data_IF_954142828722
#
_entry.id   IF_954142828722
#
_cell.length_a   1.000
_cell.length_b   1.000
_cell.length_c   1.000
_cell.angle_alpha   90.00
_cell.angle_beta   90.00
_cell.angle_gamma   90.00
#
_symmetry.space_group_name_H-M   'P 1'
#
loop_
_entity.id
_entity.type
_entity.pdbx_description
1 polymer ?
#
# COMPACT_ATOMS: atom_id res chain seq x y z
N UNK A 1 18.51 -2.26 12.11
CA UNK A 1 17.75 -2.69 10.82
C UNK A 1 18.50 -3.15 9.72
N UNK A 2 17.94 -4.56 9.36
CA UNK A 2 18.44 -4.94 8.23
C UNK A 2 17.82 -4.72 7.02
N UNK A 3 17.03 -3.96 6.82
CA UNK A 3 16.46 -2.86 5.82
C UNK A 3 17.62 -2.00 5.12
N UNK A 4 17.90 -1.07 6.46
CA UNK A 4 19.02 -0.44 6.21
C UNK A 4 20.19 -0.64 6.00
N UNK A 5 20.52 -1.49 6.21
CA UNK A 5 21.99 -2.29 5.62
C UNK A 5 22.08 -2.33 4.39
N UNK A 6 20.90 -3.13 3.45
CA UNK A 6 20.68 -3.36 2.20
C UNK A 6 20.50 -2.20 1.77
N UNK A 7 19.72 -1.24 2.31
CA UNK A 7 19.41 0.25 1.92
C UNK A 7 21.09 0.89 1.24
N UNK A 8 21.92 0.97 1.97
CA UNK A 8 23.17 1.10 1.90
C UNK A 8 24.29 0.74 0.82
N UNK A 9 23.98 -1.01 0.56
CA UNK A 9 24.70 -1.61 0.03
C UNK A 9 24.17 -1.54 -1.09
N UNK A 10 22.69 -1.15 -1.44
CA UNK A 10 22.04 -0.97 -2.89
C UNK A 10 22.60 0.66 -3.76
N UNK A 11 23.06 1.65 -2.74
CA UNK A 11 23.24 2.81 -2.75
C UNK A 11 24.84 2.81 -3.52
N UNK A 12 25.46 2.31 -2.27
CA UNK A 12 26.85 2.09 -2.98
C UNK A 12 26.99 1.28 -3.98
N UNK A 13 26.59 0.31 -4.50
CA UNK A 13 26.67 -0.42 -6.08
C UNK A 13 25.84 0.55 -7.04
N UNK A 14 25.03 1.94 -7.17
CA UNK A 14 24.48 1.97 -7.97
C UNK A 14 23.09 1.19 -8.17
N UNK A 15 22.55 0.32 -7.47
CA UNK A 15 21.56 -0.62 -7.70
C UNK A 15 20.20 0.65 -7.11
N UNK A 16 18.97 0.44 -8.18
CA UNK A 16 18.11 0.95 -7.70
C UNK A 16 17.30 -0.27 -6.28
N UNK A 17 16.64 0.87 -5.34
CA UNK A 17 16.08 0.19 -4.08
C UNK A 17 14.71 0.00 -4.11
N UNK A 18 13.97 -1.08 -3.72
CA UNK A 18 12.70 -1.69 -3.45
C UNK A 18 12.78 -1.78 -2.06
N UNK A 19 12.02 -0.78 -1.15
CA UNK A 19 11.16 -1.85 0.13
C UNK A 19 9.85 -2.36 -0.14
N UNK A 20 10.07 -3.07 -0.48
CA UNK A 20 7.99 -3.95 0.14
C UNK A 20 7.77 -4.17 1.06
N UNK A 21 8.50 -3.60 2.40
CA UNK A 21 8.30 -4.12 3.86
C UNK A 21 7.34 -3.30 4.26
N UNK A 22 6.93 -3.03 6.05
CA UNK A 22 7.05 -1.60 6.59
C UNK A 22 8.12 -1.55 7.05
N UNK A 23 9.17 -1.27 7.02
CA UNK A 23 9.66 -0.76 7.61
C UNK A 23 10.32 0.67 7.22
N UNK A 24 10.76 1.83 7.95
CA UNK A 24 10.31 3.01 7.41
C UNK A 24 11.99 3.70 6.82
N UNK A 25 12.11 3.21 5.69
CA UNK A 25 13.31 3.34 4.78
C UNK A 25 12.58 5.09 4.31
N UNK A 26 11.16 5.37 3.50
CA UNK A 26 11.63 6.61 3.05
C UNK A 26 11.05 7.79 3.95
N UNK A 27 10.80 7.78 5.19
CA UNK A 27 10.82 8.57 6.18
C UNK A 27 11.93 8.88 6.56
N UNK A 28 13.73 8.83 6.18
CA UNK A 28 14.68 8.81 6.46
C UNK A 28 15.07 10.00 5.63
N UNK A 29 15.19 10.99 6.04
CA UNK A 29 15.70 12.03 5.46
C UNK A 29 17.35 11.99 4.58
N UNK A 30 17.53 12.05 6.05
CA UNK A 30 19.31 11.82 5.00
C UNK A 30 19.62 10.00 4.55
N UNK A 31 19.09 9.13 4.51
CA UNK A 31 18.93 7.93 3.53
C UNK A 31 18.19 8.72 2.11
N UNK A 32 17.25 9.11 2.03
CA UNK A 32 16.57 9.50 0.81
C UNK A 32 17.20 10.61 0.43
N UNK A 33 17.94 11.47 0.61
CA UNK A 33 19.17 12.52 0.44
C UNK A 33 20.02 12.10 -0.36
N UNK A 34 20.82 10.93 0.27
CA UNK A 34 21.80 10.48 -0.19
C UNK A 34 21.36 9.55 -1.27
N UNK A 35 20.01 8.86 -1.51
CA UNK A 35 19.70 8.15 -2.73
C UNK A 35 19.86 9.45 -3.87
N UNK A 36 19.01 10.52 -3.92
CA UNK A 36 18.81 11.51 -4.45
C UNK A 36 20.09 12.29 -5.00
N UNK A 37 20.88 12.50 -4.33
CA UNK A 37 22.52 12.67 -4.77
C UNK A 37 23.20 12.06 -5.38
N UNK A 38 23.02 10.46 -5.20
CA UNK A 38 23.90 9.78 -5.89
C UNK A 38 23.44 9.22 -7.50
N UNK A 39 21.98 9.43 -7.91
CA UNK A 39 21.01 9.68 -9.15
C UNK A 39 20.59 8.12 -8.78
N UNK A 40 20.71 7.47 -7.75
CA UNK A 40 19.78 6.21 -7.81
C UNK A 40 18.53 6.01 -7.17
N UNK A 41 18.33 5.04 -8.05
CA UNK A 41 16.19 5.80 -7.38
C UNK A 41 15.71 4.60 -6.52
N UNK A 42 14.68 5.06 -5.52
CA UNK A 42 14.17 4.51 -4.25
C UNK A 42 12.74 4.33 -4.91
N UNK A 43 11.82 3.59 -3.98
CA UNK A 43 10.92 2.81 -4.05
C UNK A 43 10.07 2.35 -2.81
N UNK A 44 8.88 2.36 -2.28
CA UNK A 44 8.93 2.08 -0.76
C UNK A 44 7.65 3.01 -0.13
N UNK A 45 7.04 3.27 0.89
CA UNK A 45 7.41 1.64 1.82
C UNK A 45 6.26 1.07 1.79
N UNK A 46 6.19 -0.26 2.17
CA UNK A 46 4.83 -1.49 1.99
C UNK A 46 4.22 -1.56 0.78
N UNK A 47 4.67 -2.74 0.06
CA UNK A 47 4.05 -3.06 -1.22
C UNK A 47 2.55 -3.21 -0.84
N UNK A 48 1.75 -2.53 -2.10
CA UNK A 48 0.23 -2.17 -2.45
C UNK A 48 0.13 -4.32 -3.02
N UNK A 49 -0.99 -4.79 -2.51
CA UNK A 49 -1.05 -6.31 -3.41
C UNK A 49 -1.98 -5.61 -4.20
N UNK A 50 -1.86 -6.52 -5.55
CA UNK A 50 -2.66 -6.23 -7.19
C UNK A 50 -4.21 -6.48 -7.02
N UNK A 51 -4.75 -7.34 -5.99
CA UNK A 51 -6.11 -7.91 -5.40
C UNK A 51 -6.13 -7.65 -3.92
N UNK A 52 -5.44 -6.54 -3.55
CA UNK A 52 -5.62 -6.31 -2.23
C UNK A 52 -7.04 -5.89 -1.33
N UNK A 53 -6.90 -5.92 -0.46
CA UNK A 53 -8.12 -5.62 0.73
C UNK A 53 -8.37 -3.89 1.07
N UNK A 54 -6.86 -3.58 1.43
CA UNK A 54 -6.76 -2.33 1.00
C UNK A 54 -7.31 -1.88 0.22
N UNK A 55 -6.38 -1.66 -1.00
CA UNK A 55 -6.94 -1.50 -2.55
C UNK A 55 -8.76 -1.30 -2.78
N UNK A 56 -9.20 -2.56 -2.13
CA UNK A 56 -10.92 -2.65 -2.75
C UNK A 56 -11.61 -1.73 -1.68
N UNK A 57 -10.86 -2.00 -0.63
CA UNK A 57 -11.77 -0.90 0.32
C UNK A 57 -11.21 0.77 -0.24
N UNK A 58 -10.55 0.86 -0.40
CA UNK A 58 -10.07 2.44 -0.60
C UNK A 58 -10.93 2.93 -2.16
N UNK A 59 -10.77 2.16 -2.89
CA UNK A 59 -11.95 2.14 -4.47
C UNK A 59 -13.35 2.47 -3.82
N UNK A 60 -13.90 1.21 -2.89
CA UNK A 60 -15.17 1.27 -2.43
C UNK A 60 -15.26 3.16 -1.93
N UNK A 61 -14.51 3.08 -0.79
CA UNK A 61 -14.39 4.65 0.00
C UNK A 61 -14.87 5.61 -0.80
N UNK A 62 -13.52 5.55 -2.15
CA UNK A 62 -13.78 6.66 -3.25
C UNK A 62 -14.96 6.70 -4.17
N UNK A 63 -15.64 5.52 -4.31
CA UNK A 63 -16.61 5.13 -5.01
C UNK A 63 -17.71 5.82 -4.45
N UNK A 64 -18.21 5.84 -3.08
CA UNK A 64 -19.40 5.71 -1.92
C UNK A 64 -19.34 7.87 -2.33
N UNK A 65 -17.98 7.78 -1.48
CA UNK A 65 -17.70 9.47 -1.46
C UNK A 65 -17.82 10.09 -2.43
N UNK A 66 -17.49 9.82 -3.95
CA UNK A 66 -17.67 10.56 -4.95
C UNK A 66 -19.18 10.42 -5.71
N UNK A 67 -19.70 9.78 -4.83
CA UNK A 67 -21.47 9.93 -5.14
C UNK A 67 -22.26 10.16 -4.30
N UNK A 68 -21.67 11.34 -3.39
CA UNK A 68 -21.91 11.69 -1.90
C UNK A 68 -23.02 11.11 -1.27
N UNK A 69 -22.21 9.93 -0.75
CA UNK A 69 -22.53 8.90 0.20
C UNK A 69 -21.94 9.10 1.36
N UNK A 70 -22.20 9.15 2.44
CA UNK A 70 -21.63 9.40 3.54
C UNK A 70 -21.59 8.01 4.74
N UNK A 71 -20.28 7.73 4.57
CA UNK A 71 -19.65 6.81 5.88
C UNK A 71 -19.73 6.86 6.91
N UNK A 72 -19.94 5.92 8.05
CA UNK A 72 -19.75 6.64 9.20
C UNK A 72 -18.92 5.35 9.78
N UNK A 73 -18.73 4.09 9.53
CA UNK A 73 -18.29 3.52 10.33
C UNK A 73 -18.05 2.12 9.27
N UNK A 74 -16.89 1.74 9.56
CA UNK A 74 -15.99 0.55 8.44
C UNK A 74 -15.16 0.00 9.81
N UNK A 75 -14.84 -1.49 8.99
CA UNK A 75 -13.71 -1.92 9.43
C UNK A 75 -12.83 -2.48 8.33
N UNK A 76 -11.80 -3.58 8.13
CA UNK A 76 -10.87 -3.90 7.78
C UNK A 76 -10.03 -5.23 8.32
N UNK A 77 -11.05 -6.35 8.47
CA UNK A 77 -10.18 -7.02 9.28
C UNK A 77 -9.37 -8.51 8.36
N UNK A 78 -8.42 -9.01 8.60
CA UNK A 78 -7.56 -10.44 8.25
C UNK A 78 -7.40 -11.08 8.82
N UNK A 79 -7.55 -12.41 8.25
CA UNK A 79 -6.96 -13.61 8.22
C UNK A 79 -5.92 -13.95 7.49
N UNK A 80 -4.69 -14.82 7.83
CA UNK A 80 -3.81 -15.30 7.19
C UNK A 80 -3.28 -16.34 7.34
N UNK A 81 -2.58 -17.07 6.39
CA UNK A 81 -2.83 -18.42 6.80
C UNK A 81 -0.71 -18.24 6.94
N UNK A 82 0.31 -17.31 6.50
CA UNK A 82 1.73 -17.40 6.07
C UNK A 82 2.32 -16.85 7.13
N UNK A 83 3.98 -17.02 6.92
CA UNK A 83 4.70 -16.64 8.04
C UNK A 83 4.46 -15.12 8.49
N UNK A 84 4.03 -14.34 7.13
CA UNK A 84 3.80 -12.72 7.35
C UNK A 84 2.46 -12.60 7.94
N UNK A 85 1.92 -13.38 8.71
CA UNK A 85 0.57 -13.32 9.29
C UNK A 85 1.15 -13.59 10.76
N UNK A 86 1.96 -14.63 10.94
CA UNK A 86 2.91 -14.53 12.19
C UNK A 86 3.53 -13.39 12.76
N UNK A 87 4.31 -13.21 12.02
CA UNK A 87 4.88 -11.58 12.36
C UNK A 87 4.49 -10.43 12.71
N UNK A 88 3.07 -10.63 11.91
CA UNK A 88 2.19 -9.66 11.77
C UNK A 88 1.43 -9.70 13.64
N UNK A 89 1.22 -10.49 13.57
CA UNK A 89 0.11 -10.74 14.78
C UNK A 89 1.27 -10.86 15.86
N UNK A 90 2.33 -10.91 16.00
CA UNK A 90 3.47 -10.96 17.60
C UNK A 90 4.16 -10.15 17.58
N UNK A 91 4.41 -9.32 16.03
CA UNK A 91 5.71 -8.27 16.22
C UNK A 91 4.86 -6.86 15.31
N UNK A 92 4.20 -7.19 14.31
CA UNK A 92 4.34 -6.00 13.42
C UNK A 92 2.87 -5.52 13.80
N UNK A 93 1.93 -5.89 14.35
CA UNK A 93 0.55 -5.46 14.74
C UNK A 93 0.32 -4.22 14.27
N UNK A 94 0.53 -3.13 15.94
CA UNK A 94 -0.07 -1.75 16.32
C UNK A 94 0.86 -1.24 14.53
N UNK A 95 1.91 -1.51 14.14
CA UNK A 95 2.64 -0.57 13.10
C UNK A 95 1.84 -1.02 11.77
N UNK A 96 1.09 -1.95 11.66
CA UNK A 96 0.59 -2.53 10.01
C UNK A 96 -0.92 -2.01 10.39
N UNK A 97 -1.16 -1.61 11.38
CA UNK A 97 -2.56 -1.54 12.23
C UNK A 97 -2.98 0.07 11.41
N UNK A 98 -1.63 0.08 12.01
CA UNK A 98 -1.45 2.23 11.44
C UNK A 98 -1.14 2.62 10.60
N UNK A 99 -0.97 2.01 9.84
CA UNK A 99 -0.31 2.08 8.23
C UNK A 99 -1.69 1.69 7.07
N UNK A 100 -2.33 0.86 8.03
CA UNK A 100 -3.85 0.25 6.66
C UNK A 100 -4.73 1.67 7.31
N UNK A 101 -4.85 1.83 8.80
CA UNK A 101 -6.00 3.12 8.75
C UNK A 101 -5.44 4.08 8.31
N UNK A 102 -3.96 4.65 8.29
CA UNK A 102 -3.69 6.11 7.74
C UNK A 102 -3.89 6.02 6.14
N UNK A 103 -3.92 4.92 5.51
CA UNK A 103 -3.86 4.55 3.88
C UNK A 103 -5.05 4.96 3.11
N UNK A 104 -6.19 4.05 4.23
CA UNK A 104 -7.80 4.42 4.33
C UNK A 104 -7.80 5.71 4.35
N UNK A 105 -7.61 6.02 5.43
CA UNK A 105 -8.36 7.55 6.06
C UNK A 105 -7.78 8.47 5.12
N UNK A 106 -6.68 8.45 4.41
CA UNK A 106 -6.37 9.61 3.72
C UNK A 106 -7.04 9.83 1.82
N UNK A 107 -7.98 8.95 1.90
CA UNK A 107 -8.96 8.78 0.47
C UNK A 107 -10.45 9.61 0.96
N UNK A 108 -10.26 9.37 2.40
CA UNK A 108 -11.65 10.18 2.88
C UNK A 108 -11.83 11.57 3.63
N UNK A 109 -12.16 12.56 2.32
CA UNK A 109 -12.29 13.97 2.98
C UNK A 109 -12.43 14.48 4.49
N UNK A 110 -13.13 13.38 5.36
CA UNK A 110 -13.88 14.02 6.59
C UNK A 110 -13.26 12.46 7.18
N UNK A 111 -13.36 12.67 8.73
CA UNK A 111 -13.18 11.69 9.91
C UNK A 111 -14.31 10.76 9.93
N UNK A 112 -14.27 9.74 10.29
CA UNK A 112 -14.92 8.20 10.12
C UNK A 112 -14.38 7.12 11.46
N UNK A 113 -15.34 6.51 11.78
CA UNK A 113 -14.70 5.21 12.55
C UNK A 113 -14.54 3.83 11.87
N UNK A 114 -12.54 4.33 12.23
CA UNK A 114 -12.41 2.75 11.05
C UNK A 114 -11.26 2.09 12.11
N UNK A 115 -11.88 0.76 11.99
CA UNK A 115 -10.95 -0.13 12.32
C UNK A 115 -9.90 -1.10 11.40
N UNK A 116 -8.96 -1.11 11.40
CA UNK A 116 -7.97 -2.02 10.74
C UNK A 116 -7.18 -3.14 11.10
N UNK A 117 -6.90 -4.30 10.61
CA UNK A 117 -5.50 -5.13 11.07
C UNK A 117 -5.84 -6.53 10.94
N UNK A 118 -5.02 -7.11 11.04
CA UNK A 118 -5.09 -8.57 11.26
C UNK A 118 -5.72 -8.92 13.09
N UNK A 119 -6.57 -9.90 12.30
CA UNK A 119 -7.56 -10.31 13.53
C UNK A 119 -6.62 -11.84 13.82
N UNK A 120 -6.39 -12.59 13.50
CA UNK A 120 -6.09 -14.16 13.57
C UNK A 120 -5.15 -14.87 12.84
N UNK A 121 -4.35 -15.80 12.88
CA UNK A 121 -3.56 -16.84 12.10
C UNK A 121 -4.15 -17.93 12.04
N UNK A 122 -4.36 -18.64 10.47
CA UNK A 122 -5.01 -19.99 10.39
C UNK A 122 -4.31 -20.53 9.74
N UNK A 123 -3.59 -21.72 9.98
CA UNK A 123 -2.51 -22.82 9.44
C UNK A 123 -2.79 -23.38 7.62
N UNK A 124 -4.27 -23.82 7.96
CA UNK A 124 -5.23 -24.07 6.94
C UNK A 124 -5.28 -23.21 5.83
N UNK A 125 -4.66 -22.13 6.07
CA UNK A 125 -5.09 -20.75 4.45
C UNK A 125 -3.62 -21.12 4.05
N UNK A 126 -2.38 -21.65 4.72
CA UNK A 126 -1.18 -21.36 4.06
C UNK A 126 -1.04 -20.16 3.86
N UNK A 127 -0.55 -19.71 2.31
CA UNK A 127 -0.74 -18.41 1.59
C UNK A 127 -1.83 -18.07 1.22
N UNK A 128 -2.89 -18.16 1.70
CA UNK A 128 -4.04 -17.52 1.50
C UNK A 128 -4.52 -16.58 3.51
N UNK A 129 -4.93 -15.74 2.36
CA UNK A 129 -5.77 -14.63 2.93
C UNK A 129 -6.66 -14.29 2.95
N UNK A 130 -7.84 -14.60 3.92
CA UNK A 130 -8.97 -14.08 3.88
C UNK A 130 -9.24 -12.37 4.43
N UNK A 131 -10.04 -11.70 3.96
CA UNK A 131 -10.10 -10.34 4.35
C UNK A 131 -11.76 -9.92 4.33
N UNK A 132 -12.13 -9.67 5.97
CA UNK A 132 -13.63 -8.98 5.91
C UNK A 132 -13.60 -7.26 5.98
N UNK A 133 -14.81 -7.08 4.87
CA UNK A 133 -14.46 -5.79 4.84
C UNK A 133 -16.65 -5.27 5.18
N UNK A 134 -16.41 -4.17 5.90
CA UNK A 134 -17.73 -3.84 6.64
C UNK A 134 -17.47 -2.04 6.23
N UNK A 135 -18.86 -1.98 6.18
CA UNK A 135 -18.86 -0.32 5.87
C UNK A 135 -21.19 0.11 6.20
N UNK A 136 -20.50 0.98 6.61
CA UNK A 136 -21.67 1.69 7.09
C UNK A 136 -22.26 2.64 6.95
N UNK A 137 -23.35 3.81 6.19
CA UNK A 137 -23.24 5.01 6.23
C UNK A 137 -24.57 5.49 5.71
N UNK A 138 -24.92 6.69 5.24
CA UNK A 138 -26.36 7.13 4.83
C UNK A 138 -25.88 7.83 3.51
N UNK A 139 -27.42 8.04 2.94
CA UNK A 139 -27.02 8.13 1.30
C UNK A 139 -28.66 9.39 1.36
N UNK A 140 -28.65 9.20 -0.35
CA UNK A 140 -30.22 10.82 -0.32
C UNK A 140 -31.19 10.19 0.82
N UNK A 141 -31.95 11.07 0.60
CA UNK A 141 -32.98 11.40 1.71
C UNK A 141 -32.35 10.97 3.12
N UNK A 142 -31.30 10.85 3.45
CA UNK A 142 -31.07 10.09 4.79
C UNK A 142 -30.95 8.37 5.16
N UNK A 143 -31.26 8.29 3.93
CA UNK A 143 -31.53 6.93 3.87
C UNK A 143 -30.01 5.69 4.50
N UNK A 144 -29.90 4.95 5.20
CA UNK A 144 -29.30 3.89 5.48
C UNK A 144 -28.15 2.72 4.40
N UNK A 145 -27.42 2.37 4.51
CA UNK A 145 -26.40 1.48 3.96
C UNK A 145 -25.68 0.58 5.20
N UNK A 146 -26.02 -0.88 4.92
CA UNK A 146 -24.35 -1.18 5.02
C UNK A 146 -24.00 -2.27 4.05
N UNK A 147 -22.34 -2.79 3.97
CA UNK A 147 -22.01 -3.48 2.90
C UNK A 147 -21.15 -4.38 4.19
N UNK A 148 -21.30 -5.31 3.97
CA UNK A 148 -20.32 -6.59 3.85
C UNK A 148 -19.99 -7.23 2.93
N UNK A 149 -18.43 -7.40 2.96
CA UNK A 149 -17.46 -8.12 1.70
C UNK A 149 -16.73 -9.00 2.02
N UNK A 150 -16.33 -10.47 2.03
CA UNK A 150 -15.12 -10.96 1.79
C UNK A 150 -14.44 -11.14 0.57
N UNK A 151 -13.20 -10.66 1.13
CA UNK A 151 -12.40 -10.92 -0.41
C UNK A 151 -10.97 -12.16 0.18
N UNK A 152 -11.10 -13.58 -0.60
CA UNK A 152 -10.10 -14.15 -0.38
C UNK A 152 -8.97 -14.49 -1.41
N UNK A 153 -7.97 -14.66 -1.09
CA UNK A 153 -6.65 -14.28 -1.73
C UNK A 153 -5.72 -15.23 -1.85
N UNK A 154 -4.20 -15.03 -2.52
CA UNK A 154 -3.04 -15.75 -1.96
C UNK A 154 -2.62 -14.71 -2.09
N UNK A 155 -1.41 -14.10 -0.76
CA UNK A 155 -0.70 -13.23 -1.13
C UNK A 155 0.67 -13.34 -1.77
N UNK A 156 1.48 -14.08 -2.14
CA UNK A 156 2.14 -14.54 -2.66
C UNK A 156 1.88 -13.76 -4.45
N UNK A 157 1.02 -14.66 -5.34
CA UNK A 157 0.80 -14.12 -6.41
C UNK A 157 0.31 -12.31 -6.27
N UNK A 158 -0.45 -11.89 -5.19
CA UNK A 158 -1.15 -10.54 -5.15
C UNK A 158 0.84 -10.05 -5.05
N UNK A 159 1.31 -10.00 -4.50
CA UNK A 159 2.57 -9.11 -4.63
C UNK A 159 3.21 -9.21 -6.14
N UNK A 160 3.34 -10.10 -7.00
CA UNK A 160 3.67 -10.13 -7.94
C UNK A 160 3.65 -9.29 -8.98
N UNK A 161 2.24 -9.05 -9.80
CA UNK A 161 2.27 -7.93 -10.61
C UNK A 161 2.51 -6.33 -10.35
N UNK A 162 2.18 -5.80 -9.33
CA UNK A 162 2.99 -4.47 -8.52
C UNK A 162 4.34 -4.59 -8.80
N UNK A 163 4.90 -5.98 -8.14
CA UNK A 163 6.50 -5.74 -7.76
C UNK A 163 7.26 -6.23 -9.22
N UNK A 164 6.11 -6.54 -10.48
CA UNK A 164 7.33 -6.62 -11.85
C UNK A 164 6.76 -4.95 -12.31
N UNK A 165 6.05 -4.24 -12.29
CA UNK A 165 5.61 -2.71 -12.42
C UNK A 165 6.45 -2.06 -11.76
N UNK A 166 6.94 -1.86 -10.38
CA UNK A 166 7.97 -1.27 -9.60
C UNK A 166 9.40 -1.37 -10.08
N UNK A 167 10.08 -2.62 -10.73
CA UNK A 167 10.99 -2.88 -10.73
C UNK A 167 11.41 -2.44 -12.17
N UNK A 168 10.18 -2.73 -13.15
CA UNK A 168 10.09 -1.70 -14.43
C UNK A 168 10.32 -0.54 -14.45
N UNK A 169 9.58 0.27 -13.75
CA UNK A 169 9.11 1.66 -13.05
C UNK A 169 10.89 2.36 -12.61
N UNK A 170 11.36 1.59 -11.74
CA UNK A 170 12.51 2.22 -11.08
C UNK A 170 13.99 1.70 -12.63
N UNK A 171 13.93 0.52 -13.15
CA UNK A 171 14.67 0.67 -14.24
C UNK A 171 14.28 1.85 -15.44
N UNK A 172 13.34 2.47 -15.71
CA UNK A 172 12.78 3.83 -16.74
C UNK A 172 13.10 4.69 -16.25
N UNK A 173 13.55 4.55 -14.51
CA UNK A 173 13.73 5.51 -13.74
C UNK A 173 15.62 5.93 -13.74
N UNK A 174 15.87 4.76 -13.67
CA UNK A 174 17.34 4.86 -13.58
C UNK A 174 18.36 5.23 -14.66
N UNK A 175 17.44 4.71 -16.14
CA UNK A 175 17.71 5.19 -17.67
C UNK A 175 17.62 6.57 -18.09
N UNK A 176 16.88 7.20 -17.12
CA UNK A 176 16.51 8.75 -17.04
C UNK A 176 17.81 9.56 -16.31
N UNK A 177 18.23 8.64 -15.52
CA UNK A 177 19.28 9.47 -14.54
C UNK A 177 18.60 10.16 -12.94
N UNK A 178 17.29 9.80 -13.01
CA UNK A 178 16.54 10.04 -11.82
C UNK A 178 17.08 9.24 -10.54
N UNK A 179 17.19 9.17 -9.61
CA UNK A 179 17.83 9.54 -8.07
C UNK A 179 16.59 10.33 -7.01
N UNK A 180 16.85 9.12 -5.88
CA UNK A 180 15.63 9.39 -4.87
C UNK A 180 14.51 8.52 -5.09
N UNK A 181 13.42 9.10 -4.38
CA UNK A 181 11.88 8.80 -4.40
C UNK A 181 11.20 9.27 -5.65
N UNK A 182 10.94 7.94 -6.55
CA UNK A 182 10.15 8.21 -7.82
C UNK A 182 9.00 8.11 -7.06
N UNK A 183 8.31 9.36 -7.00
CA UNK A 183 6.65 9.40 -7.13
C UNK A 183 5.62 8.90 -7.47
N UNK A 184 5.55 8.79 -9.01
CA UNK A 184 4.69 8.24 -9.71
C UNK A 184 4.62 6.38 -9.74
N UNK A 185 6.15 6.23 -9.41
CA UNK A 185 5.96 4.61 -9.01
C UNK A 185 5.93 4.26 -7.56
N UNK A 186 6.38 5.04 -6.36
CA UNK A 186 5.95 4.61 -5.25
C UNK A 186 4.08 4.80 -4.81
N UNK A 187 3.65 5.79 -5.31
CA UNK A 187 2.43 6.47 -5.32
C UNK A 187 1.81 4.78 -6.03
N UNK A 188 1.93 4.96 -6.87
CA UNK A 188 1.19 3.16 -7.59
C UNK A 188 1.72 2.05 -6.99
N UNK A 189 2.69 1.90 -6.23
CA UNK A 189 2.66 0.47 -5.93
C UNK A 189 2.64 0.51 -4.37
N UNK A 190 3.10 1.21 -3.19
CA UNK A 190 2.66 1.10 -2.37
C UNK A 190 2.03 1.57 -1.17
N UNK A 191 1.95 1.41 0.09
CA UNK A 191 0.80 1.65 1.19
C UNK A 191 1.64 2.98 1.61
N UNK A 192 2.52 3.27 1.81
CA UNK A 192 3.49 4.56 2.49
C UNK A 192 3.92 5.46 1.71
N UNK A 193 3.62 5.96 0.31
CA UNK A 193 4.50 6.62 -0.50
C UNK A 193 4.70 7.58 -0.03
N UNK A 194 5.72 8.80 -0.93
CA UNK A 194 6.20 10.43 -0.09
C UNK A 194 4.49 10.88 -0.64
N UNK A 195 3.77 10.63 -1.41
CA UNK A 195 2.63 11.50 -2.12
C UNK A 195 2.15 10.34 -1.99
N UNK A 196 0.49 10.61 -1.51
CA UNK A 196 -0.89 9.83 -1.44
C UNK A 196 -2.00 10.85 -3.10
N UNK A 197 -1.82 9.56 -3.71
CA UNK A 197 -2.90 9.63 -4.63
C UNK A 197 -4.04 9.01 -4.61
N UNK A 198 -5.01 9.29 -5.26
CA UNK A 198 -6.17 8.29 -5.60
C UNK A 198 -5.78 7.10 -6.77
N UNK A 199 -6.68 5.95 -6.55
CA UNK A 199 -5.80 4.60 -7.38
C UNK A 199 -5.70 4.95 -8.39
N UNK A 200 -6.99 6.01 -9.33
CA UNK A 200 -7.21 6.49 -10.62
C UNK A 200 -6.10 7.16 -11.38
N UNK A 201 -5.30 8.23 -10.19
CA UNK A 201 -4.62 9.23 -10.10
C UNK A 201 -3.01 8.75 -10.19
N UNK A 202 -2.80 7.69 -9.26
CA UNK A 202 -1.87 7.30 -9.14
C UNK A 202 -1.40 5.48 -10.30
N UNK A 203 -2.46 5.55 -11.18
CA UNK A 203 -2.29 4.76 -12.18
C UNK A 203 -1.57 5.30 -13.46
N UNK A 204 -2.96 6.34 -13.65
CA UNK A 204 -2.19 7.86 -14.75
C UNK A 204 -0.46 8.28 -15.16
N UNK A 205 -0.51 8.24 -13.19
CA UNK A 205 0.66 8.96 -13.31
C UNK A 205 1.98 8.18 -13.37
N UNK A 206 1.59 6.62 -12.80
CA UNK A 206 2.34 5.47 -13.21
C UNK A 206 2.76 5.30 -15.19
N UNK A 207 1.62 5.26 -15.30
CA UNK A 207 1.24 5.26 -16.97
C UNK A 207 2.01 6.33 -17.79
N UNK A 208 1.92 7.56 -17.28
CA UNK A 208 2.18 8.31 -18.04
C UNK A 208 4.08 8.81 -17.90
N UNK A 209 4.76 8.24 -16.98
CA UNK A 209 5.45 8.01 -16.17
C UNK A 209 6.60 6.82 -17.60
N UNK A 210 6.23 5.98 -16.98
CA UNK A 210 6.58 4.64 -18.07
C UNK A 210 6.34 4.82 -19.54
N UNK A 211 5.53 5.35 -20.30
CA UNK A 211 5.29 5.81 -21.38
C UNK A 211 4.46 4.75 -21.77
N UNK A 212 3.65 4.05 -21.35
CA UNK A 212 2.39 3.00 -21.61
C UNK A 212 0.67 4.02 -21.44
N UNK A 213 0.66 4.49 -22.75
CA UNK A 213 -0.47 5.04 -22.55
C UNK A 213 -1.99 3.70 -22.95
#
# INVERSE_FOLDING_TARGET
>A
NASDFYAHAALETGCGFINATPNNILGKPELVSRFSQAGVPLAGDDLMSQIGATALHIGILEFLVSRGVKVSESYQLDVGGGSESIDTLERTRNLKREIKTQAVKSHVPYDFSLVSGSSDFVDFLVDGRDSFLYLKGRYFGGAEFSLDLKLGTQDSPNAGGILVDVIRGLKVAKDRGLGGPINEVCSYGFKRPPIHLSLGEALRGFRGFTGCT
#
